data_IF_731989557614
#
_entry.id   IF_731989557614
#
_cell.length_a   1.000
_cell.length_b   1.000
_cell.length_c   1.000
_cell.angle_alpha   90.00
_cell.angle_beta   90.00
_cell.angle_gamma   90.00
#
_symmetry.space_group_name_H-M   'P 1'
#
loop_
_entity.id
_entity.type
_entity.pdbx_description
1 polymer ?
#
# COMPACT_ATOMS: atom_id res chain seq x y z
N UNK A 1 29.51 -2.58 -7.76
CA UNK A 1 28.94 -2.21 -6.20
C UNK A 1 27.47 -2.30 -5.87
N UNK A 2 27.55 -3.77 -5.62
CA UNK A 2 26.37 -3.68 -4.82
C UNK A 2 26.13 -3.46 -3.77
N UNK A 3 25.32 -1.97 -3.59
CA UNK A 3 24.62 -1.24 -2.43
C UNK A 3 23.77 -2.51 -1.80
N UNK A 4 23.79 -2.59 -0.80
CA UNK A 4 22.94 -3.90 -0.17
C UNK A 4 21.62 -2.93 0.17
N UNK A 5 20.47 -3.43 -0.30
CA UNK A 5 18.94 -2.87 -0.44
C UNK A 5 19.13 -2.61 1.37
N UNK A 6 18.45 -1.41 1.40
CA UNK A 6 18.08 -1.16 2.76
C UNK A 6 17.38 -2.46 3.09
N UNK A 7 17.11 -2.66 4.74
CA UNK A 7 16.11 -3.62 5.21
C UNK A 7 14.94 -3.55 5.04
N UNK A 8 13.85 -4.39 4.19
CA UNK A 8 12.46 -4.16 4.68
C UNK A 8 12.31 -3.97 5.93
N UNK A 9 11.60 -2.81 5.77
CA UNK A 9 10.81 -2.82 7.08
C UNK A 9 9.33 -3.13 7.48
N UNK A 10 8.62 -2.55 8.93
CA UNK A 10 7.02 -2.80 9.11
C UNK A 10 6.47 -1.71 7.87
N UNK A 11 6.71 -1.06 6.94
CA UNK A 11 6.28 -0.43 5.92
C UNK A 11 6.17 -0.54 4.75
N UNK A 12 7.84 -1.24 4.50
CA UNK A 12 7.98 -1.58 2.71
C UNK A 12 8.94 -2.50 3.19
N UNK A 13 8.41 -3.83 1.89
CA UNK A 13 9.13 -4.96 1.59
C UNK A 13 9.54 -4.91 0.15
N UNK A 14 10.67 -5.31 -0.59
CA UNK A 14 11.60 -5.54 -2.00
C UNK A 14 11.05 -6.87 -2.56
N UNK A 15 10.34 -7.07 -3.49
CA UNK A 15 9.78 -8.18 -4.07
C UNK A 15 10.70 -9.12 -4.11
N UNK A 16 12.05 -9.04 -3.83
CA UNK A 16 13.05 -10.33 -3.51
C UNK A 16 12.64 -11.06 -2.15
N UNK A 17 11.88 -10.42 -1.08
CA UNK A 17 11.44 -11.27 0.15
C UNK A 17 9.85 -11.23 0.38
N UNK A 18 9.38 -10.97 -0.68
CA UNK A 18 7.74 -11.39 -0.93
C UNK A 18 7.61 -12.97 -1.27
N UNK A 19 6.93 -13.79 -0.70
CA UNK A 19 6.21 -14.77 -1.05
C UNK A 19 4.70 -14.83 -1.08
N UNK A 20 4.29 -16.15 -1.67
CA UNK A 20 2.73 -16.32 -1.21
C UNK A 20 2.24 -16.38 0.10
N UNK A 21 2.97 -16.39 1.40
CA UNK A 21 2.45 -15.75 2.41
C UNK A 21 2.08 -14.20 2.95
N UNK A 22 2.58 -13.48 2.22
CA UNK A 22 2.57 -12.46 2.70
C UNK A 22 1.53 -11.02 2.12
N UNK A 23 0.68 -12.05 1.94
CA UNK A 23 -0.97 -11.71 0.75
C UNK A 23 -1.67 -10.37 2.07
N UNK A 24 -1.72 -11.37 3.17
CA UNK A 24 -2.19 -10.23 3.94
C UNK A 24 -1.20 -8.99 4.30
N UNK A 25 -0.16 -9.26 4.35
CA UNK A 25 0.81 -7.94 4.18
C UNK A 25 0.83 -6.78 3.28
N UNK A 26 1.26 -7.71 1.88
CA UNK A 26 1.01 -6.38 0.50
C UNK A 26 0.22 -6.77 -0.35
N UNK A 27 -0.63 -7.58 -0.17
CA UNK A 27 -1.84 -7.84 -0.89
C UNK A 27 -1.58 -8.87 -2.39
N UNK A 28 -2.81 -9.84 -2.57
CA UNK A 28 -1.65 -10.85 -3.63
C UNK A 28 -1.35 -10.23 -5.35
N UNK A 29 -1.56 -9.13 -5.80
CA UNK A 29 -0.66 -8.86 -6.79
C UNK A 29 0.79 -8.65 -6.65
N UNK A 30 1.15 -8.13 -5.43
CA UNK A 30 2.52 -8.09 -4.99
C UNK A 30 3.19 -9.20 -4.71
N UNK A 31 2.27 -10.19 -3.79
CA UNK A 31 2.65 -11.23 -3.58
C UNK A 31 2.74 -12.26 -4.83
N UNK A 32 2.12 -12.06 -6.21
CA UNK A 32 2.31 -12.58 -7.02
C UNK A 32 3.62 -12.57 -7.68
N UNK A 33 3.81 -11.01 -7.38
CA UNK A 33 5.36 -10.27 -8.54
C UNK A 33 6.39 -10.30 -7.78
N UNK A 34 6.32 -11.27 -6.24
CA UNK A 34 7.34 -11.55 -5.47
C UNK A 34 7.70 -12.82 -5.70
N UNK A 35 6.66 -13.96 -6.18
CA UNK A 35 7.05 -15.09 -6.48
C UNK A 35 7.25 -15.57 -7.80
N UNK A 36 7.24 -14.42 -9.01
CA UNK A 36 8.19 -14.21 -10.06
C UNK A 36 9.08 -13.75 -10.03
N UNK A 37 9.68 -12.63 -9.54
CA UNK A 37 10.87 -12.38 -8.86
C UNK A 37 11.68 -13.65 -8.73
N UNK A 38 11.30 -14.49 -7.92
CA UNK A 38 11.96 -15.64 -7.01
C UNK A 38 12.88 -16.61 -7.77
N UNK A 39 11.19 -16.96 -8.64
CA UNK A 39 10.73 -18.21 -9.49
C UNK A 39 11.34 -17.85 -10.95
N UNK A 40 12.02 -16.69 -11.27
CA UNK A 40 12.32 -16.26 -12.63
C UNK A 40 13.76 -15.66 -13.31
N UNK A 41 14.17 -15.11 -11.82
CA UNK A 41 15.11 -14.63 -11.88
C UNK A 41 16.49 -15.32 -12.27
N UNK A 42 16.19 -16.56 -11.62
CA UNK A 42 17.41 -17.91 -11.81
C UNK A 42 17.12 -18.13 -12.72
N UNK A 43 16.48 -17.94 -13.53
CA UNK A 43 15.82 -18.54 -14.99
C UNK A 43 16.41 -17.62 -16.26
N UNK A 44 17.34 -16.41 -15.42
CA UNK A 44 17.37 -15.17 -16.69
C UNK A 44 16.32 -14.57 -17.27
N UNK A 45 14.73 -14.40 -16.71
CA UNK A 45 14.05 -13.47 -17.00
C UNK A 45 14.31 -12.25 -16.07
N UNK A 46 14.11 -11.52 -16.45
CA UNK A 46 14.29 -9.61 -15.90
C UNK A 46 12.70 -9.68 -15.21
N UNK A 47 12.57 -9.77 -14.13
CA UNK A 47 11.85 -8.72 -13.72
C UNK A 47 11.98 -7.66 -12.88
N UNK A 48 11.07 -6.39 -13.16
CA UNK A 48 11.48 -4.85 -12.83
C UNK A 48 11.58 -4.83 -11.15
N UNK A 49 13.57 -4.51 -10.64
CA UNK A 49 13.19 -4.17 -9.21
C UNK A 49 12.02 -3.23 -8.93
N UNK A 50 12.15 -3.39 -7.39
CA UNK A 50 10.85 -2.60 -6.99
C UNK A 50 10.71 -3.42 -5.25
N UNK A 51 9.59 -2.38 -4.59
CA UNK A 51 9.07 -2.61 -3.23
C UNK A 51 7.74 -2.55 -3.26
N UNK A 52 7.10 -3.31 -2.13
CA UNK A 52 5.64 -2.72 -1.95
C UNK A 52 5.60 -1.82 -0.64
N UNK A 53 4.61 -1.36 -0.84
CA UNK A 53 4.06 -0.56 0.89
C UNK A 53 3.69 -1.84 1.17
N UNK A 54 3.14 -1.98 2.63
CA UNK A 54 2.75 -3.00 3.28
C UNK A 54 1.15 -2.23 3.58
N UNK A 55 0.00 -3.22 4.09
CA UNK A 55 -1.02 -2.91 4.60
C UNK A 55 -0.65 -2.32 5.93
N UNK A 56 0.09 -2.04 6.88
CA UNK A 56 0.91 -1.32 7.68
C UNK A 56 0.57 -0.09 7.97
N UNK A 57 1.35 0.19 6.40
CA UNK A 57 2.08 1.61 5.88
C UNK A 57 0.36 2.52 5.42
N UNK A 58 -0.63 1.63 5.08
CA UNK A 58 -1.92 2.37 4.66
C UNK A 58 -2.32 2.30 5.96
N UNK A 59 -2.86 1.36 6.89
CA UNK A 59 -3.04 1.72 8.19
C UNK A 59 -2.56 3.28 9.04
N UNK A 60 -1.44 4.01 9.08
CA UNK A 60 -0.52 4.43 9.38
C UNK A 60 -1.06 5.43 9.09
N UNK A 61 -1.01 6.02 7.51
CA UNK A 61 -1.25 7.23 6.69
C UNK A 61 -2.80 7.31 6.68
N UNK A 62 -3.93 5.87 7.44
CA UNK A 62 -5.49 6.46 7.14
C UNK A 62 -5.94 6.97 8.59
N UNK A 63 -4.89 6.55 9.74
CA UNK A 63 -4.67 7.50 11.07
C UNK A 63 -4.41 8.49 11.58
N UNK A 64 -3.06 8.98 10.50
CA UNK A 64 -2.08 9.85 10.42
C UNK A 64 -3.28 11.38 10.01
N UNK A 65 -4.28 10.85 9.46
CA UNK A 65 -4.88 12.09 8.76
C UNK A 65 -6.67 11.64 8.85
N UNK A 66 -6.82 10.92 9.94
CA UNK A 66 -8.14 10.58 10.72
C UNK A 66 -9.51 10.61 9.62
N UNK A 67 -8.93 9.70 8.78
CA UNK A 67 -9.83 9.60 7.84
C UNK A 67 -11.25 8.22 8.09
N UNK A 68 -10.58 7.25 9.05
CA UNK A 68 -11.63 6.38 9.25
C UNK A 68 -12.99 6.74 9.63
N UNK A 69 -12.72 7.99 10.46
CA UNK A 69 -14.29 8.30 11.03
C UNK A 69 -15.16 9.02 9.70
N UNK A 70 -14.14 9.85 9.10
CA UNK A 70 -14.92 10.81 8.00
C UNK A 70 -15.36 9.82 7.05
N UNK A 71 -14.48 8.56 6.42
CA UNK A 71 -15.07 7.62 5.44
C UNK A 71 -16.16 7.14 5.82
N UNK A 72 -16.43 6.77 7.21
CA UNK A 72 -17.76 6.04 7.60
C UNK A 72 -18.83 6.81 7.75
N UNK A 73 -18.85 8.27 7.74
CA UNK A 73 -19.86 9.32 7.85
C UNK A 73 -20.36 9.02 6.78
N UNK A 74 -19.59 9.66 5.51
CA UNK A 74 -19.82 9.73 4.34
C UNK A 74 -20.52 8.26 3.43
N UNK A 75 -20.08 7.09 4.15
CA UNK A 75 -20.52 5.77 3.41
C UNK A 75 -22.06 5.88 4.35
N UNK A 76 -22.17 6.22 5.33
CA UNK A 76 -23.26 6.18 6.58
C UNK A 76 -24.26 7.09 5.85
N UNK A 77 -23.97 8.12 5.19
CA UNK A 77 -24.79 8.58 4.27
C UNK A 77 -24.93 8.26 2.77
N UNK A 78 -24.01 7.32 2.60
CA UNK A 78 -24.79 7.06 1.32
C UNK A 78 -25.86 5.51 1.56
N UNK A 79 -25.41 4.86 2.68
CA UNK A 79 -26.63 3.95 2.60
C UNK A 79 -27.99 4.15 3.20
N UNK A 80 -27.45 5.71 4.09
CA UNK A 80 -28.84 6.11 4.37
C UNK A 80 -29.58 6.63 3.27
N UNK A 81 -29.43 6.53 1.75
CA UNK A 81 -29.75 7.36 0.72
C UNK A 81 -29.90 8.90 0.78
N UNK A 82 -28.98 9.11 1.27
CA UNK A 82 -28.87 11.26 1.88
C UNK A 82 -27.71 11.30 0.79
N UNK A 83 -26.78 10.94 -0.03
CA UNK A 83 -25.82 10.97 -0.86
C UNK A 83 -25.77 10.20 -2.38
N UNK A 84 -25.44 10.45 -3.28
CA UNK A 84 -25.16 9.35 -4.17
C UNK A 84 -23.93 8.81 -4.14
N UNK A 85 -23.97 7.49 -4.61
CA UNK A 85 -22.54 6.33 -4.58
C UNK A 85 -20.95 7.43 -5.63
N UNK A 86 -21.70 8.39 -6.32
CA UNK A 86 -20.96 8.91 -7.23
C UNK A 86 -20.07 10.40 -6.84
N UNK A 87 -20.82 11.00 -5.61
CA UNK A 87 -20.41 12.17 -4.72
C UNK A 87 -19.94 11.45 -3.67
N UNK A 88 -20.57 10.54 -3.05
CA UNK A 88 -19.40 9.81 -1.91
C UNK A 88 -18.08 9.15 -2.24
N UNK A 89 -17.95 8.56 -3.08
CA UNK A 89 -16.93 7.64 -4.10
C UNK A 89 -15.97 9.16 -4.26
N UNK A 90 -16.41 10.42 -4.47
CA UNK A 90 -15.71 11.01 -5.05
C UNK A 90 -14.98 12.40 -3.57
N UNK A 91 -15.77 12.45 -2.86
CA UNK A 91 -15.54 12.85 -1.77
C UNK A 91 -14.19 12.61 -1.01
N UNK A 92 -14.48 10.38 -0.78
CA UNK A 92 -13.22 9.68 -0.03
C UNK A 92 -12.21 10.11 -0.79
N UNK A 93 -12.30 9.72 -2.15
CA UNK A 93 -10.71 9.96 -3.35
C UNK A 93 -10.26 11.36 -2.72
N UNK A 94 -10.76 12.56 -2.62
CA UNK A 94 -10.51 13.81 -2.70
C UNK A 94 -10.20 13.75 -0.72
N UNK A 95 -10.26 13.28 -0.21
CA UNK A 95 -9.56 12.63 1.50
C UNK A 95 -8.37 12.20 1.43
N UNK A 96 -8.07 10.83 0.22
CA UNK A 96 -7.07 10.60 0.16
C UNK A 96 -5.92 11.44 -0.11
N UNK A 97 -6.47 12.07 -1.23
CA UNK A 97 -5.27 13.36 -2.26
C UNK A 97 -5.04 14.30 -1.39
N UNK A 98 -5.50 15.14 -0.17
CA UNK A 98 -5.21 15.63 0.83
C UNK A 98 -4.41 15.26 1.75
N UNK A 99 -4.24 13.69 1.50
CA UNK A 99 -3.96 13.60 3.47
C UNK A 99 -2.24 13.57 3.28
N UNK A 100 -2.01 14.07 4.03
CA UNK A 100 -0.27 13.89 4.48
C UNK A 100 0.37 12.32 4.55
N UNK A 101 1.88 12.52 4.23
CA UNK A 101 2.22 11.26 4.07
C UNK A 101 2.72 11.21 5.52
N UNK A 102 2.58 10.34 6.81
CA UNK A 102 3.33 9.95 7.61
C UNK A 102 4.66 10.32 7.66
N UNK A 103 5.83 10.89 8.32
CA UNK A 103 7.23 10.92 8.14
C UNK A 103 7.79 9.50 8.18
N UNK A 104 7.47 8.78 9.10
CA UNK A 104 8.08 7.51 8.89
C UNK A 104 7.59 6.54 7.62
N UNK A 105 6.79 6.92 7.44
CA UNK A 105 5.91 6.63 6.00
C UNK A 105 7.08 6.54 4.66
N UNK A 106 6.81 8.09 4.47
CA UNK A 106 7.70 9.25 3.89
C UNK A 106 9.15 8.41 3.54
N UNK A 107 9.90 8.21 4.54
CA UNK A 107 10.89 7.53 5.04
C UNK A 107 11.41 6.47 4.58
N UNK A 108 10.94 5.51 4.74
CA UNK A 108 10.38 4.35 4.04
C UNK A 108 10.29 4.44 2.85
N UNK A 109 9.71 4.78 2.04
CA UNK A 109 9.81 4.92 0.26
C UNK A 109 10.83 5.36 0.06
N UNK A 110 11.54 6.42 0.34
CA UNK A 110 12.30 7.32 -0.21
C UNK A 110 13.67 7.26 -0.21
N UNK A 111 14.31 5.70 0.40
CA UNK A 111 15.46 5.43 1.00
C UNK A 111 15.73 4.34 -0.12
#
# INVERSE_FOLDING_TARGET
>A
MGGKLPRPGRLTVWFEEIGRGDVGRVGGKNASLGEMVQALAPRGIRVPPGFATTAEAYWDFMQANQLKERIQDLLGDLVAGKAALAETGQAIRELFLHGDWPEETAAAITT
#
